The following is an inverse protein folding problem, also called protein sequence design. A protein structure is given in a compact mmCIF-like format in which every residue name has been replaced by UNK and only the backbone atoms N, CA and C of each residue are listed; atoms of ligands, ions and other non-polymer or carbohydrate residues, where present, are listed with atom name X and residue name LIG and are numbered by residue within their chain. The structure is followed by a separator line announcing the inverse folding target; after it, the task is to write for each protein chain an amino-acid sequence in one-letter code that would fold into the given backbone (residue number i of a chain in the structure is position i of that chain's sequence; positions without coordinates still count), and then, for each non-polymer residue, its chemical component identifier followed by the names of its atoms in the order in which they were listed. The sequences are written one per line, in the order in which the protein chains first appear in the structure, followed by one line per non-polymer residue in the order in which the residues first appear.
data_IF_506837860896
#
_entry.id   IF_506837860896
#
_cell.length_a   1.000
_cell.length_b   1.000
_cell.length_c   1.000
_cell.angle_alpha   90.00
_cell.angle_beta   90.00
_cell.angle_gamma   90.00
#
_symmetry.space_group_name_H-M   'P 1'
#
loop_
_entity.id
_entity.type
_entity.pdbx_description
1 polymer ?
#
# COMPACT_ATOMS: atom_id res chain seq x y z
N UNK A 1 3.45 -23.96 3.28
CA UNK A 1 4.56 -24.84 3.87
C UNK A 1 5.84 -24.55 2.61
N UNK A 2 5.98 -24.30 1.12
CA UNK A 2 6.71 -24.08 -0.13
C UNK A 2 7.03 -22.80 0.26
N UNK A 3 6.52 -21.85 0.36
CA UNK A 3 6.49 -20.18 0.93
C UNK A 3 7.34 -20.29 2.36
N UNK A 4 7.44 -20.96 3.25
CA UNK A 4 8.12 -20.73 4.70
C UNK A 4 9.78 -21.49 3.89
N UNK A 5 9.47 -22.63 3.28
CA UNK A 5 11.05 -23.39 3.01
C UNK A 5 11.68 -21.88 1.73
N UNK A 6 10.79 -21.64 0.73
CA UNK A 6 11.54 -20.98 -0.36
C UNK A 6 12.49 -19.81 1.12
N UNK A 7 11.60 -18.98 1.81
CA UNK A 7 12.05 -17.82 2.21
C UNK A 7 12.97 -18.11 3.24
N UNK A 8 13.00 -19.46 3.93
CA UNK A 8 14.97 -20.10 4.80
C UNK A 8 15.18 -20.19 3.64
N UNK A 9 15.24 -20.84 2.43
CA UNK A 9 16.45 -21.05 1.41
C UNK A 9 16.90 -20.20 0.44
N UNK A 10 16.42 -19.06 0.23
CA UNK A 10 16.64 -18.40 -0.84
C UNK A 10 16.57 -16.54 -0.22
N UNK A 11 16.70 -16.68 0.97
CA UNK A 11 16.69 -15.30 1.86
C UNK A 11 17.98 -15.81 2.83
N UNK A 12 19.07 -15.10 2.88
CA UNK A 12 20.28 -15.65 4.14
C UNK A 12 19.84 -14.15 5.13
N UNK A 13 18.73 -14.65 6.24
CA UNK A 13 18.86 -14.40 7.35
C UNK A 13 18.33 -15.55 7.97
N UNK A 14 18.94 -15.46 9.37
CA UNK A 14 19.59 -16.48 10.38
C UNK A 14 18.34 -16.22 11.09
N UNK A 15 16.99 -17.23 10.70
CA UNK A 15 15.38 -17.30 10.99
C UNK A 15 15.75 -18.68 12.24
N UNK A 16 15.45 -18.71 13.13
CA UNK A 16 15.29 -19.63 14.06
C UNK A 16 13.79 -20.23 14.30
N UNK A 17 14.01 -22.00 13.99
CA UNK A 17 12.78 -22.57 13.81
C UNK A 17 11.87 -22.77 15.27
N UNK A 18 10.86 -23.37 15.35
CA UNK A 18 10.72 -23.32 16.87
C UNK A 18 11.15 -24.81 17.25
N UNK A 19 11.74 -24.79 18.00
CA UNK A 19 12.71 -25.95 18.61
C UNK A 19 13.44 -27.25 17.72
N UNK A 20 14.42 -25.91 17.04
CA UNK A 20 15.40 -26.33 16.40
C UNK A 20 16.44 -25.26 16.08
N UNK A 21 17.32 -25.58 16.55
CA UNK A 21 18.57 -24.47 16.62
C UNK A 21 19.31 -24.63 15.42
N UNK A 22 19.05 -25.52 14.38
CA UNK A 22 19.93 -25.43 13.29
C UNK A 22 19.14 -24.45 11.98
N UNK A 23 20.28 -23.79 11.55
CA UNK A 23 20.12 -22.58 10.61
C UNK A 23 20.74 -23.55 9.03
N UNK A 24 21.16 -24.63 8.86
CA UNK A 24 21.46 -24.81 7.27
C UNK A 24 20.51 -25.58 6.84
N UNK A 25 18.73 -26.12 7.30
CA UNK A 25 17.71 -26.89 7.07
C UNK A 25 16.54 -26.55 7.40
N UNK A 26 15.57 -26.32 6.60
CA UNK A 26 14.08 -25.85 6.79
C UNK A 26 13.16 -27.39 6.84
N UNK A 27 13.09 -28.28 7.88
CA UNK A 27 11.86 -29.52 7.95
C UNK A 27 10.80 -28.81 7.73
N UNK A 28 10.13 -28.68 6.99
CA UNK A 28 8.97 -29.04 6.29
C UNK A 28 8.03 -29.52 7.96
N UNK A 29 7.18 -28.82 8.33
CA UNK A 29 6.21 -29.95 9.18
C UNK A 29 5.31 -30.53 8.12
N UNK A 30 4.96 -31.45 8.40
CA UNK A 30 3.41 -32.44 7.64
C UNK A 30 2.63 -32.13 7.64
N UNK A 31 1.41 -31.18 6.58
CA UNK A 31 0.37 -30.42 6.91
C UNK A 31 -0.41 -31.58 5.73
N UNK A 32 -1.67 -31.74 5.97
CA UNK A 32 -2.76 -31.44 4.66
C UNK A 32 -3.14 -30.19 3.97
N UNK A 33 -3.73 -30.73 2.65
CA UNK A 33 -4.14 -28.84 2.41
C UNK A 33 -5.58 -29.48 2.84
N UNK A 34 -6.22 -28.40 3.82
CA UNK A 34 -7.59 -28.94 4.13
C UNK A 34 -8.06 -27.32 3.83
N UNK A 35 -9.55 -27.13 3.55
CA UNK A 35 -10.55 -25.89 3.46
C UNK A 35 -10.93 -25.20 4.70
N UNK A 36 -9.83 -24.10 5.48
CA UNK A 36 -9.70 -23.06 6.15
C UNK A 36 -12.02 -23.01 5.86
N UNK A 37 -12.79 -23.40 6.65
CA UNK A 37 -13.62 -23.50 7.09
C UNK A 37 -14.44 -21.62 8.47
N UNK A 38 -13.28 -22.23 9.39
CA UNK A 38 -13.48 -21.67 10.81
C UNK A 38 -12.57 -20.27 10.85
N UNK A 39 -13.03 -19.28 11.28
CA UNK A 39 -12.04 -17.97 11.59
C UNK A 39 -12.11 -17.74 12.93
N UNK A 40 -10.94 -17.06 13.36
CA UNK A 40 -11.51 -16.56 15.01
C UNK A 40 -11.95 -15.37 14.49
N UNK A 41 -12.12 -14.77 15.65
CA UNK A 41 -12.91 -13.42 15.90
C UNK A 41 -12.28 -12.39 15.70
N UNK A 42 -10.84 -12.17 14.75
CA UNK A 42 -10.05 -11.56 14.46
C UNK A 42 -9.75 -11.68 12.53
N UNK A 43 -10.33 -12.92 12.21
CA UNK A 43 -9.94 -13.28 11.31
C UNK A 43 -9.41 -13.86 10.48
N UNK A 44 -8.07 -14.63 11.08
CA UNK A 44 -7.31 -15.32 10.86
C UNK A 44 -8.28 -17.45 10.98
N UNK A 45 -7.62 -17.79 9.77
CA UNK A 45 -8.29 -18.74 9.58
C UNK A 45 -7.50 -19.79 10.85
N UNK A 46 -8.75 -20.89 11.06
CA UNK A 46 -8.42 -21.70 12.59
C UNK A 46 -8.33 -23.21 12.19
N UNK A 47 -8.02 -23.10 11.14
CA UNK A 47 -7.79 -24.24 10.76
C UNK A 47 -6.15 -25.17 11.22
N UNK A 48 -6.31 -26.70 11.70
CA UNK A 48 -5.28 -27.25 12.22
C UNK A 48 -4.20 -27.26 11.73
N UNK A 49 -4.06 -27.31 10.20
CA UNK A 49 -2.89 -27.40 9.38
C UNK A 49 -2.40 -26.39 8.87
N UNK A 50 -3.36 -25.35 8.74
CA UNK A 50 -2.84 -23.61 8.42
C UNK A 50 -2.13 -23.49 9.81
N UNK A 51 -2.22 -23.73 10.94
CA UNK A 51 -2.24 -23.14 12.40
C UNK A 51 -0.36 -23.32 12.36
N UNK A 52 -0.24 -25.05 12.19
CA UNK A 52 1.35 -25.67 12.09
C UNK A 52 1.68 -24.98 11.26
N UNK A 53 1.14 -24.61 9.71
CA UNK A 53 2.40 -24.15 9.17
C UNK A 53 2.56 -22.98 8.93
N UNK A 54 1.90 -21.77 9.45
CA UNK A 54 1.97 -20.50 9.56
C UNK A 54 2.97 -20.20 10.52
N UNK A 55 2.90 -21.14 11.52
CA UNK A 55 3.94 -20.95 12.74
C UNK A 55 5.13 -22.19 12.63
N UNK A 56 5.38 -22.81 11.55
CA UNK A 56 6.55 -23.22 11.30
C UNK A 56 8.02 -22.34 11.29
N UNK A 57 7.54 -21.07 10.64
CA UNK A 57 8.60 -20.06 10.41
C UNK A 57 8.13 -18.75 11.35
N UNK A 58 9.08 -17.85 12.26
CA UNK A 58 8.42 -17.27 12.86
C UNK A 58 9.22 -15.79 12.24
N UNK A 59 8.36 -14.99 11.12
CA UNK A 59 9.68 -13.94 10.31
C UNK A 59 9.83 -12.45 11.39
N UNK A 60 8.50 -12.42 11.73
CA UNK A 60 8.36 -11.08 12.89
C UNK A 60 9.19 -10.49 13.97
N UNK A 61 9.65 -9.55 14.01
CA UNK A 61 10.94 -9.64 15.01
C UNK A 61 10.99 -8.02 15.24
N UNK A 62 11.92 -7.68 16.04
CA UNK A 62 12.53 -6.17 16.21
C UNK A 62 13.88 -5.92 16.73
N UNK A 63 14.43 -4.80 16.23
CA UNK A 63 15.78 -4.81 15.98
C UNK A 63 16.21 -3.80 16.84
N UNK A 64 17.46 -3.40 17.48
CA UNK A 64 17.62 -2.11 17.59
C UNK A 64 18.38 -2.08 16.87
N UNK A 65 18.87 -0.89 16.63
CA UNK A 65 19.82 -0.43 15.67
C UNK A 65 20.45 0.94 16.30
N UNK A 66 21.59 0.81 17.20
CA UNK A 66 21.78 1.58 17.98
C UNK A 66 20.89 2.42 18.92
N UNK A 67 21.36 3.75 19.20
CA UNK A 67 20.31 4.88 19.75
C UNK A 67 19.23 5.48 19.37
N UNK A 68 18.99 5.51 18.00
CA UNK A 68 18.28 6.21 16.80
C UNK A 68 17.05 5.57 16.57
N UNK A 69 16.73 4.46 16.34
CA UNK A 69 15.77 3.31 15.56
C UNK A 69 15.62 2.18 16.13
N UNK A 70 14.46 1.72 15.99
CA UNK A 70 14.05 0.34 16.37
C UNK A 70 13.38 -0.19 14.73
N UNK A 71 14.27 -1.33 14.47
CA UNK A 71 13.16 -1.57 12.96
C UNK A 71 12.40 -2.91 13.93
N UNK A 72 11.32 -2.58 13.37
CA UNK A 72 9.71 -4.13 13.63
C UNK A 72 9.54 -4.37 12.63
N UNK A 73 9.85 -5.94 12.08
CA UNK A 73 9.54 -6.59 11.15
C UNK A 73 8.49 -7.18 11.43
N UNK A 74 7.52 -7.20 10.39
CA UNK A 74 6.24 -7.87 10.74
C UNK A 74 5.98 -8.68 9.81
N UNK A 75 5.28 -9.91 9.67
CA UNK A 75 4.96 -10.52 8.87
C UNK A 75 3.52 -10.32 8.19
N UNK A 76 3.48 -10.13 6.91
CA UNK A 76 2.33 -9.50 6.31
C UNK A 76 1.27 -10.39 5.27
N UNK A 77 2.19 -11.48 5.49
CA UNK A 77 1.11 -12.66 4.62
C UNK A 77 0.97 -13.62 5.31
N UNK A 78 1.21 -14.74 6.20
CA UNK A 78 1.26 -16.02 7.11
C UNK A 78 0.17 -15.73 7.91
N UNK A 79 -0.47 -14.41 8.29
CA UNK A 79 -1.26 -14.28 9.30
C UNK A 79 -2.33 -13.40 8.70
N UNK A 80 -2.61 -13.19 7.57
CA UNK A 80 -3.55 -12.44 6.88
C UNK A 80 -4.56 -13.34 6.40
N UNK A 81 -5.99 -12.63 6.70
CA UNK A 81 -7.30 -13.20 6.38
C UNK A 81 -7.48 -13.38 4.71
N UNK A 82 -8.58 -14.58 4.10
CA UNK A 82 -8.39 -14.19 2.55
C UNK A 82 -9.23 -12.82 2.38
N UNK A 83 -8.65 -12.10 1.27
CA UNK A 83 -9.08 -10.98 0.96
C UNK A 83 -10.79 -11.02 0.74
N UNK A 84 -11.26 -9.92 1.25
CA UNK A 84 -13.05 -9.73 0.62
C UNK A 84 -13.03 -9.74 -0.73
N UNK A 85 -11.81 -9.36 -1.31
CA UNK A 85 -12.33 -8.72 -2.81
C UNK A 85 -12.26 -9.79 -3.81
N UNK A 86 -11.34 -10.97 -2.87
CA UNK A 86 -10.97 -12.38 -4.07
C UNK A 86 -11.92 -12.94 -3.80
N UNK A 87 -13.19 -13.10 -2.93
CA UNK A 87 -14.57 -13.81 -3.29
C UNK A 87 -15.61 -13.51 -4.18
N UNK A 88 -16.14 -14.90 -4.65
CA UNK A 88 -16.84 -14.71 -6.13
C UNK A 88 -17.90 -13.43 -5.91
N UNK A 89 -18.39 -13.35 -4.48
CA UNK A 89 -19.62 -12.43 -4.49
C UNK A 89 -18.69 -11.00 -5.20
N UNK A 90 -18.24 -10.74 -4.40
CA UNK A 90 -16.92 -9.17 -4.58
C UNK A 90 -17.11 -8.82 -6.48
N UNK A 91 -17.80 -9.62 -7.38
CA UNK A 91 -17.20 -9.43 -8.52
C UNK A 91 -18.56 -8.59 -8.84
N UNK A 92 -20.11 -8.67 -8.18
CA UNK A 92 -20.83 -7.40 -7.95
C UNK A 92 -20.31 -6.28 -8.41
N UNK A 93 -19.49 -5.64 -7.75
CA UNK A 93 -18.78 -4.42 -7.53
C UNK A 93 -18.35 -3.96 -8.79
N UNK A 94 -18.18 -5.16 -9.72
CA UNK A 94 -17.47 -5.08 -11.05
C UNK A 94 -18.19 -4.23 -11.97
N UNK A 95 -17.38 -3.33 -12.96
CA UNK A 95 -17.88 -2.21 -13.94
C UNK A 95 -16.88 -2.27 -15.19
N UNK A 96 -17.54 -2.70 -16.19
CA UNK A 96 -16.95 -2.72 -17.26
C UNK A 96 -16.23 -1.11 -17.76
N UNK A 97 -17.38 0.53 -17.63
CA UNK A 97 -16.59 1.27 -17.81
C UNK A 97 -15.86 1.76 -16.54
N UNK A 98 -15.61 1.01 -15.53
CA UNK A 98 -14.49 1.41 -14.71
C UNK A 98 -13.72 0.30 -13.91
N UNK A 99 -13.27 -0.67 -14.90
CA UNK A 99 -12.46 -1.99 -14.96
C UNK A 99 -11.32 -1.73 -13.76
N UNK A 100 -11.12 -2.19 -12.93
CA UNK A 100 -10.04 -2.33 -11.91
C UNK A 100 -9.67 -0.76 -10.87
N UNK A 101 -10.98 -0.51 -10.78
CA UNK A 101 -11.74 0.19 -9.51
C UNK A 101 -12.44 -0.31 -8.68
N UNK A 102 -12.33 -0.59 -7.49
CA UNK A 102 -13.57 -0.90 -6.33
C UNK A 102 -13.38 -0.02 -5.41
N UNK A 103 -15.08 0.02 -5.32
CA UNK A 103 -15.53 1.11 -4.32
C UNK A 103 -15.20 1.11 -2.91
N UNK A 104 -14.57 2.37 -2.77
CA UNK A 104 -13.92 2.80 -1.29
C UNK A 104 -14.78 2.26 0.14
N UNK A 105 -15.73 2.62 -0.19
CA UNK A 105 -17.08 2.62 0.50
C UNK A 105 -17.55 1.26 0.63
N UNK A 106 -17.37 0.09 -0.21
CA UNK A 106 -17.42 -1.07 -0.16
C UNK A 106 -16.31 -2.16 0.82
N UNK A 107 -15.25 -1.75 0.13
CA UNK A 107 -13.95 -2.21 1.05
C UNK A 107 -14.16 -1.72 2.82
N UNK A 108 -14.36 -0.56 2.71
CA UNK A 108 -14.67 -0.14 4.39
C UNK A 108 -15.63 -0.85 4.95
N UNK A 109 -16.52 -1.75 4.33
CA UNK A 109 -17.83 -2.47 4.65
C UNK A 109 -17.21 -4.00 5.18
N UNK A 110 -16.86 -4.05 3.74
CA UNK A 110 -16.87 -5.97 3.67
C UNK A 110 -15.25 -5.95 4.51
N UNK A 111 -14.41 -5.19 4.69
CA UNK A 111 -13.37 -5.17 5.57
C UNK A 111 -13.58 -5.45 7.08
N UNK A 112 -14.74 -4.68 7.53
CA UNK A 112 -14.89 -4.25 8.72
C UNK A 112 -15.70 -5.54 9.19
N UNK A 113 -17.07 -5.93 7.94
CA UNK A 113 -17.37 -6.94 8.35
C UNK A 113 -18.61 -6.83 9.63
N UNK A 114 -18.26 -7.72 10.61
CA UNK A 114 -19.85 -7.37 11.76
C UNK A 114 -19.14 -6.36 12.58
N UNK A 115 -18.39 -5.74 12.22
CA UNK A 115 -17.77 -4.93 13.12
C UNK A 115 -17.92 -3.03 12.97
N UNK A 116 -18.65 -3.26 11.37
CA UNK A 116 -18.82 -2.14 10.37
C UNK A 116 -19.97 -1.64 11.54
N UNK A 117 -20.12 0.18 11.58
CA UNK A 117 -20.71 0.66 11.74
C UNK A 117 -21.21 0.57 13.50
N UNK A 118 -20.46 0.53 14.37
CA UNK A 118 -20.37 -0.07 15.59
C UNK A 118 -21.21 -1.07 15.77
N UNK A 119 -21.11 -2.25 15.00
CA UNK A 119 -21.44 -3.82 15.10
C UNK A 119 -22.89 -3.67 14.48
N UNK A 120 -23.19 -2.71 13.42
CA UNK A 120 -24.53 -2.49 12.85
C UNK A 120 -24.12 -2.76 11.13
N UNK A 121 -23.61 -3.48 10.83
CA UNK A 121 -23.01 -3.54 9.25
C UNK A 121 -24.44 -3.40 8.36
N UNK A 122 -24.52 -2.28 7.08
CA UNK A 122 -25.82 -2.90 6.44
C UNK A 122 -25.83 -3.94 5.95
N UNK A 123 -26.87 -3.93 5.55
CA UNK A 123 -27.60 -5.85 4.81
C UNK A 123 -27.24 -6.04 3.03
N UNK A 124 -26.82 -4.70 2.84
CA UNK A 124 -27.05 -4.51 1.53
C UNK A 124 -25.83 -2.86 1.05
N UNK A 125 -24.86 -3.20 -0.13
CA UNK A 125 -24.12 -2.61 0.02
C UNK A 125 -24.40 -1.51 -1.34
N UNK A 126 -24.95 -0.37 -1.39
CA UNK A 126 -25.34 0.17 -2.65
C UNK A 126 -23.90 0.37 -3.88
N UNK A 127 -24.19 0.17 -4.93
CA UNK A 127 -22.79 0.45 -6.06
C UNK A 127 -24.34 0.85 -7.64
N UNK A 128 -24.29 1.89 -7.94
CA UNK A 128 -25.44 2.68 -8.71
C UNK A 128 -26.61 2.23 -8.16
N UNK A 129 -27.47 1.60 -9.23
CA UNK A 129 -28.65 1.33 -8.85
C UNK A 129 -28.64 -0.05 -8.00
N UNK A 130 -27.59 -0.61 -8.42
CA UNK A 130 -27.55 -2.05 -7.48
C UNK A 130 -27.61 -1.59 -5.74
N UNK A 131 -28.22 -2.57 -5.06
CA UNK A 131 -27.93 -2.86 -4.18
C UNK A 131 -28.07 -4.56 -3.62
N UNK A 132 -26.30 -4.65 -3.25
CA UNK A 132 -25.35 -5.85 -3.35
C UNK A 132 -25.51 -6.68 -1.91
N UNK A 133 -26.01 -7.36 -1.58
CA UNK A 133 -26.03 -8.33 -0.20
C UNK A 133 -24.88 -8.17 0.02
N UNK A 134 -24.68 -7.73 1.47
CA UNK A 134 -23.40 -7.77 2.01
C UNK A 134 -22.62 -9.41 2.54
N UNK A 135 -22.15 -9.59 2.02
CA UNK A 135 -21.87 -10.83 1.87
C UNK A 135 -20.51 -11.51 3.37
N UNK A 136 -20.51 -9.79 4.11
CA UNK A 136 -19.32 -9.92 5.22
C UNK A 136 -20.23 -9.64 6.17
N UNK A 137 -21.64 -9.56 6.12
CA UNK A 137 -21.85 -8.44 7.33
C UNK A 137 -21.63 -9.88 8.76
N UNK A 138 -21.76 -11.16 8.47
CA UNK A 138 -21.90 -11.90 9.95
C UNK A 138 -20.89 -12.24 9.77
N UNK A 139 -19.37 -11.84 9.43
CA UNK A 139 -18.23 -12.32 9.59
C UNK A 139 -16.88 -11.46 10.05
N UNK A 140 -16.11 -11.92 10.59
CA UNK A 140 -15.21 -11.17 11.45
C UNK A 140 -14.47 -10.19 10.76
N UNK A 141 -14.13 -8.95 11.14
CA UNK A 141 -13.38 -8.23 10.35
C UNK A 141 -11.77 -8.98 9.85
N UNK A 142 -11.51 -8.23 8.92
CA UNK A 142 -10.15 -8.85 8.13
C UNK A 142 -9.03 -8.50 8.81
N UNK A 143 -7.81 -9.14 9.00
CA UNK A 143 -6.45 -8.88 9.27
C UNK A 143 -5.72 -9.15 8.20
N UNK A 144 -4.24 -8.81 8.38
CA UNK A 144 -3.32 -8.85 8.15
C UNK A 144 -1.89 -9.53 9.08
N UNK A 145 -1.75 -8.85 10.05
CA UNK A 145 -0.88 -9.16 11.32
C UNK A 145 -1.77 -10.40 11.86
N UNK A 146 -2.99 -11.16 12.07
CA UNK A 146 -3.12 -11.84 13.31
C UNK A 146 -3.66 -10.86 14.42
N UNK A 147 -4.25 -11.26 15.29
CA UNK A 147 -4.45 -10.75 16.82
C UNK A 147 -2.53 -11.08 17.55
N UNK A 148 -1.93 -12.09 17.33
CA UNK A 148 -1.14 -12.14 18.43
C UNK A 148 -0.12 -11.40 17.99
N UNK A 149 0.65 -11.49 16.70
CA UNK A 149 1.26 -10.76 15.83
C UNK A 149 1.01 -8.90 15.90
N UNK A 150 -0.32 -8.56 15.62
CA UNK A 150 -0.76 -7.24 16.16
C UNK A 150 -0.38 -6.77 17.38
N UNK A 151 -0.84 -7.43 18.32
CA UNK A 151 -0.78 -7.54 20.32
C UNK A 151 1.07 -6.93 19.85
N UNK A 152 1.81 -8.25 19.70
CA UNK A 152 2.65 -7.80 19.76
C UNK A 152 3.69 -6.41 19.13
N UNK A 153 3.24 -6.13 17.93
CA UNK A 153 3.84 -5.08 17.08
C UNK A 153 3.08 -3.61 18.36
N UNK A 154 2.28 -3.78 18.63
CA UNK A 154 1.57 -2.31 19.18
C UNK A 154 2.56 -2.52 20.74
N UNK A 155 2.66 -3.49 21.15
CA UNK A 155 3.59 -3.51 21.94
C UNK A 155 4.71 -3.00 21.76
N UNK A 156 5.65 -3.42 21.02
CA UNK A 156 6.90 -3.29 20.57
C UNK A 156 6.94 -1.31 19.85
N UNK A 157 5.95 -1.41 19.86
CA UNK A 157 5.80 0.46 19.14
C UNK A 157 5.65 0.88 20.70
N UNK A 158 5.37 1.15 21.24
CA UNK A 158 4.91 1.24 23.02
C UNK A 158 6.18 1.42 23.53
N UNK A 159 6.93 0.43 23.51
CA UNK A 159 7.96 0.13 24.33
C UNK A 159 9.32 0.64 23.68
N UNK A 160 9.32 0.97 22.48
CA UNK A 160 10.20 1.42 21.90
C UNK A 160 10.60 2.79 22.62
N UNK A 161 12.20 3.07 23.04
CA UNK A 161 12.88 4.04 24.02
C UNK A 161 13.63 5.16 22.55
N UNK A 162 13.54 4.46 21.13
CA UNK A 162 14.40 4.87 19.82
C UNK A 162 13.62 6.21 19.75
N UNK A 163 14.45 6.85 19.19
CA UNK A 163 13.63 8.26 18.70
C UNK A 163 12.76 8.22 17.22
N UNK A 164 12.97 6.68 16.27
CA UNK A 164 12.68 6.64 15.22
C UNK A 164 12.44 4.88 15.81
N UNK A 165 10.76 4.87 14.87
CA UNK A 165 10.49 3.33 15.15
C UNK A 165 10.44 3.15 13.81
N UNK A 166 11.04 1.98 13.17
CA UNK A 166 11.01 1.65 11.38
C UNK A 166 10.21 0.47 11.31
N UNK A 167 8.39 0.85 11.26
CA UNK A 167 7.70 -0.19 10.40
C UNK A 167 8.53 -1.17 9.42
N UNK A 168 9.12 -2.38 9.31
CA UNK A 168 9.41 -3.04 7.85
C UNK A 168 8.43 -3.79 7.78
N UNK A 169 7.80 -3.49 6.40
CA UNK A 169 6.51 -4.30 6.29
C UNK A 169 6.91 -4.75 4.82
N UNK A 170 5.64 -5.40 4.23
CA UNK A 170 6.08 -6.31 3.13
C UNK A 170 5.04 -5.34 2.11
N UNK A 171 3.93 -4.43 2.72
CA UNK A 171 2.79 -4.05 1.92
C UNK A 171 2.98 -2.64 2.35
N UNK A 172 2.15 -1.81 0.99
CA UNK A 172 1.98 -0.80 1.19
C UNK A 172 0.60 -0.29 1.81
N UNK A 173 0.81 0.87 2.63
CA UNK A 173 -0.69 1.71 3.66
C UNK A 173 -0.82 3.03 2.98
N UNK A 174 -0.44 3.76 2.35
CA UNK A 174 -0.66 4.67 1.99
C UNK A 174 -1.75 4.50 0.82
N UNK A 175 -2.77 5.07 0.87
CA UNK A 175 -3.92 4.78 -0.61
C UNK A 175 -3.96 4.84 -1.49
N UNK A 176 -3.66 3.60 -2.82
CA UNK A 176 -3.91 4.51 -4.28
C UNK A 176 -5.61 4.70 -4.61
N UNK A 177 -5.73 5.74 -4.43
CA UNK A 177 -7.34 5.86 -4.75
C UNK A 177 -7.25 7.09 -5.84
N UNK A 178 -8.60 6.92 -6.90
CA UNK A 178 -9.16 8.07 -7.52
C UNK A 178 -10.61 8.72 -7.47
N UNK A 179 -10.43 10.31 -7.36
CA UNK A 179 -11.74 10.67 -7.66
C UNK A 179 -12.31 10.33 -8.64
N UNK A 180 -12.80 9.16 -8.70
CA UNK A 180 -13.85 8.91 -10.09
C UNK A 180 -15.42 9.62 -9.75
N UNK A 181 -15.86 9.63 -8.77
CA UNK A 181 -17.05 10.29 -8.26
C UNK A 181 -16.98 12.01 -9.24
N UNK A 182 -15.63 12.62 -9.50
CA UNK A 182 -15.16 13.72 -10.53
C UNK A 182 -15.38 13.37 -11.82
N UNK A 183 -15.83 12.34 -12.67
CA UNK A 183 -15.74 12.05 -13.58
C UNK A 183 -16.53 12.76 -14.53
N UNK A 184 -16.37 13.04 -15.86
CA UNK A 184 -17.63 13.64 -16.86
C UNK A 184 -18.15 12.77 -16.87
N UNK A 185 -19.84 13.14 -17.57
CA UNK A 185 -20.46 12.13 -17.87
C UNK A 185 -20.45 11.53 -19.37
N UNK A 186 -19.56 11.76 -20.20
CA UNK A 186 -19.15 11.57 -21.32
C UNK A 186 -18.36 10.04 -21.02
N UNK A 187 -17.90 9.90 -20.34
CA UNK A 187 -17.16 8.63 -19.39
C UNK A 187 -17.93 7.87 -18.65
N UNK A 188 -19.02 7.96 -19.29
CA UNK A 188 -20.10 7.33 -17.64
C UNK A 188 -20.13 8.12 -16.39
N UNK A 189 -21.24 7.47 -15.66
CA UNK A 189 -21.05 7.70 -13.90
C UNK A 189 -20.39 6.77 -12.97
N UNK A 190 -19.36 7.19 -12.31
CA UNK A 190 -18.88 6.25 -11.58
C UNK A 190 -20.35 5.61 -10.75
N UNK A 191 -20.37 4.53 -10.29
CA UNK A 191 -21.33 3.87 -9.76
C UNK A 191 -21.21 4.02 -7.99
N UNK A 192 -20.37 3.89 -7.63
CA UNK A 192 -19.74 4.31 -6.19
C UNK A 192 -19.63 5.64 -5.67
N UNK A 193 -20.00 5.92 -4.44
CA UNK A 193 -20.48 6.78 -3.61
C UNK A 193 -18.99 7.88 -3.83
N UNK A 194 -18.09 7.45 -3.32
CA UNK A 194 -16.30 7.79 -2.93
C UNK A 194 -15.97 7.83 -3.76
N UNK A 195 -14.81 7.48 -3.63
CA UNK A 195 -13.36 6.69 -4.62
C UNK A 195 -13.51 5.86 -4.74
N UNK A 196 -12.98 5.31 -5.99
CA UNK A 196 -12.15 4.25 -6.73
C UNK A 196 -10.86 3.82 -5.84
N UNK A 197 -10.55 2.34 -5.57
CA UNK A 197 -9.30 1.61 -5.34
C UNK A 197 -8.76 1.34 -6.19
N UNK A 198 -7.46 1.47 -6.51
CA UNK A 198 -6.66 0.41 -8.17
C UNK A 198 -5.65 -0.52 -7.15
N UNK A 199 -6.03 -0.71 -6.21
CA UNK A 199 -4.90 -2.13 -5.07
C UNK A 199 -6.03 -1.82 -3.75
N UNK A 200 -5.82 -3.59 -3.75
CA UNK A 200 -6.73 -4.10 -2.60
C UNK A 200 -5.74 -4.84 -1.57
N UNK A 201 -4.85 -5.59 -2.10
CA UNK A 201 -4.26 -6.69 -1.67
C UNK A 201 -2.98 -5.75 -0.58
N UNK A 202 -3.09 -4.75 -0.38
CA UNK A 202 -2.58 -4.39 0.53
C UNK A 202 -3.03 -3.58 1.72
N UNK A 203 -2.36 -3.16 2.21
CA UNK A 203 -3.26 -2.48 3.39
C UNK A 203 -4.14 -1.17 2.75
N UNK A 204 -4.80 -1.17 1.68
CA UNK A 204 -5.70 -0.30 1.28
C UNK A 204 -6.96 -1.06 1.04
N UNK A 205 -6.84 -2.25 1.44
CA UNK A 205 -7.90 -3.39 1.47
C UNK A 205 -7.98 -3.96 2.92
N UNK A 206 -7.30 -3.50 4.03
CA UNK A 206 -7.66 -4.04 5.19
C UNK A 206 -7.71 -3.01 6.08
N UNK A 207 -8.53 -1.74 6.07
CA UNK A 207 -8.57 -0.09 6.52
C UNK A 207 -8.83 -0.70 7.97
N UNK A 208 -9.52 -1.45 8.59
CA UNK A 208 -10.03 -1.73 10.09
C UNK A 208 -8.46 -1.69 10.62
N UNK A 209 -7.59 -2.97 10.54
CA UNK A 209 -6.44 -3.09 11.22
C UNK A 209 -5.22 -1.87 10.96
N UNK A 210 -5.02 -1.39 9.95
CA UNK A 210 -4.88 -0.47 9.48
C UNK A 210 -5.38 1.13 10.48
N UNK A 211 -6.25 1.15 10.36
CA UNK A 211 -6.92 1.99 11.28
C UNK A 211 -6.66 1.66 12.96
N UNK A 212 -6.78 0.69 13.59
CA UNK A 212 -6.29 0.43 14.58
C UNK A 212 -5.09 0.28 15.12
N UNK A 213 -3.84 0.36 13.92
CA UNK A 213 -2.71 0.34 14.31
C UNK A 213 -2.76 2.26 14.48
N UNK A 214 -2.77 2.50 13.57
CA UNK A 214 -2.82 4.61 13.53
C UNK A 214 -3.67 5.50 14.79
N UNK A 215 -4.63 4.45 14.92
CA UNK A 215 -5.28 4.99 16.09
C UNK A 215 -4.25 4.96 17.41
N UNK A 216 -3.59 3.62 17.52
CA UNK A 216 -2.99 3.19 18.56
C UNK A 216 -1.95 4.27 19.04
N UNK A 217 -1.36 4.40 17.84
CA UNK A 217 -0.14 5.36 17.37
C UNK A 217 -0.26 7.05 17.74
N UNK A 218 -1.41 7.37 17.65
CA UNK A 218 -2.03 8.54 17.58
C UNK A 218 -2.79 8.55 19.06
N UNK A 219 -3.15 7.41 19.53
CA UNK A 219 -3.77 7.97 20.96
C UNK A 219 -2.76 7.88 22.38
N UNK A 220 -1.70 6.57 21.55
CA UNK A 220 -0.63 6.82 23.19
C UNK A 220 0.63 7.66 22.65
N UNK A 221 0.57 8.91 21.67
CA UNK A 221 1.36 9.69 21.47
C UNK A 221 3.02 9.44 21.14
N UNK A 222 2.82 8.21 20.09
CA UNK A 222 4.04 7.80 19.83
C UNK A 222 4.14 9.15 18.54
N UNK A 223 5.54 8.85 18.43
CA UNK A 223 6.50 9.77 17.36
C UNK A 223 7.41 8.93 16.90
N UNK A 224 7.73 9.53 15.18
CA UNK A 224 8.83 8.88 14.65
C UNK A 224 8.60 7.50 14.14
N UNK A 225 7.12 7.34 13.67
CA UNK A 225 6.84 6.56 13.27
C UNK A 225 7.03 6.07 11.64
N UNK A 226 7.85 5.36 10.79
CA UNK A 226 7.67 5.85 9.80
C UNK A 226 7.35 3.86 8.88
N UNK A 227 6.73 3.76 8.21
CA UNK A 227 6.90 2.62 7.47
C UNK A 227 7.68 2.51 6.02
N UNK A 228 8.11 1.22 5.90
CA UNK A 228 9.13 1.37 4.91
C UNK A 228 8.51 -0.16 4.25
N UNK A 229 8.47 -0.04 3.13
CA UNK A 229 7.82 -1.27 2.22
C UNK A 229 7.81 -1.39 0.70
N UNK A 230 7.81 -2.42 -0.10
CA UNK A 230 7.76 -2.52 -1.38
C UNK A 230 6.20 -3.43 -1.82
N UNK A 231 6.19 -4.83 -3.33
CA UNK A 231 5.40 -4.93 -3.03
C UNK A 231 4.82 -3.96 -4.42
N UNK A 232 4.52 -2.77 -4.15
CA UNK A 232 3.57 -2.38 -5.34
C UNK A 232 4.56 -2.21 -6.67
N UNK A 233 5.72 -2.54 -6.95
CA UNK A 233 6.28 -2.18 -8.18
C UNK A 233 6.47 -0.77 -8.27
N UNK A 234 6.58 0.26 -7.19
CA UNK A 234 6.67 1.53 -7.43
C UNK A 234 6.78 2.67 -6.10
N UNK A 235 7.45 3.79 -6.55
CA UNK A 235 7.53 5.01 -5.76
C UNK A 235 6.68 5.24 -5.13
N UNK A 236 6.04 5.32 -3.54
CA UNK A 236 4.72 5.84 -3.25
C UNK A 236 6.05 7.10 -1.49
N UNK A 237 5.92 8.18 -1.74
CA UNK A 237 6.09 8.73 -0.14
C UNK A 237 4.84 9.75 0.01
N UNK A 238 4.60 9.41 1.82
CA UNK A 238 3.73 10.20 2.21
C UNK A 238 3.47 10.27 3.83
N UNK A 239 2.30 10.79 4.52
CA UNK A 239 2.20 10.59 5.42
C UNK A 239 0.93 9.66 5.66
N UNK A 240 0.56 8.42 6.63
CA UNK A 240 -0.56 8.48 6.94
C UNK A 240 -1.29 8.25 7.93
N UNK A 241 -2.50 8.23 7.17
CA UNK A 241 -3.69 8.69 8.32
C UNK A 241 -4.63 7.59 8.14
N UNK A 242 -5.27 7.36 9.37
CA UNK A 242 -6.34 6.38 9.25
C UNK A 242 -7.58 6.81 8.29
N UNK A 243 -7.82 8.12 8.39
CA UNK A 243 -8.97 8.53 7.51
C UNK A 243 -8.63 9.62 6.34
N UNK A 244 -8.82 9.88 5.37
CA UNK A 244 -8.62 11.07 4.10
C UNK A 244 -9.96 11.41 3.90
N UNK A 245 -9.51 12.83 3.45
CA UNK A 245 -10.93 13.23 2.94
C UNK A 245 -12.29 12.39 1.86
N UNK A 246 -13.17 12.65 2.40
CA UNK A 246 -13.93 13.96 2.94
C UNK A 246 -13.65 13.36 4.54
N UNK A 247 -13.11 12.29 5.31
CA UNK A 247 -13.22 12.60 7.23
C UNK A 247 -12.02 13.07 7.14
N UNK A 248 -11.89 13.49 8.24
CA UNK A 248 -11.07 14.02 8.85
C UNK A 248 -9.16 13.49 8.51
N UNK A 249 -8.94 14.26 8.35
CA UNK A 249 -7.24 14.14 7.55
C UNK A 249 -6.10 14.29 8.80
N UNK A 250 -5.66 13.05 9.55
CA UNK A 250 -4.89 13.55 10.87
C UNK A 250 -3.36 12.37 10.87
N UNK A 251 -2.69 12.65 9.80
CA UNK A 251 -1.03 11.70 9.84
C UNK A 251 -0.48 11.60 11.11
N UNK A 252 -0.36 10.60 11.26
CA UNK A 252 0.31 10.01 12.57
C UNK A 252 1.62 9.33 12.56
N UNK A 253 1.73 9.15 10.68
CA UNK A 253 3.30 8.55 10.97
C UNK A 253 3.54 8.79 9.42
N UNK A 254 4.96 8.44 8.73
CA UNK A 254 5.57 8.35 7.73
C UNK A 254 5.73 6.95 6.96
N UNK A 255 5.01 6.52 5.32
CA UNK A 255 5.78 5.76 4.66
C UNK A 255 6.25 6.04 3.36
N UNK A 256 7.05 4.96 3.29
CA UNK A 256 8.15 5.08 1.71
C UNK A 256 8.09 3.92 1.17
N UNK A 257 7.34 3.38 0.21
CA UNK A 257 7.31 2.51 -0.74
C UNK A 257 8.82 2.08 -1.99
N UNK A 258 9.14 1.54 -1.50
CA UNK A 258 10.74 1.09 -2.61
C UNK A 258 9.90 0.35 -3.81
N UNK A 259 10.06 1.65 -4.82
CA UNK A 259 10.20 0.53 -6.84
C UNK A 259 11.06 -1.22 -6.27
N UNK A 260 10.37 -1.81 -7.63
CA UNK A 260 11.20 -3.14 -7.96
C UNK A 260 12.22 -3.01 -8.40
N UNK A 261 13.27 -4.23 -8.14
CA UNK A 261 14.46 -3.84 -8.61
C UNK A 261 14.60 -3.99 -10.37
N UNK A 262 13.71 -5.23 -10.72
CA UNK A 262 13.52 -5.37 -12.18
C UNK A 262 12.12 -5.97 -12.09
N UNK A 263 10.74 -5.62 -11.75
CA UNK A 263 9.54 -6.47 -11.62
C UNK A 263 8.91 -5.18 -12.40
N UNK A 264 8.30 -5.64 -13.63
CA UNK A 264 7.45 -4.60 -13.94
C UNK A 264 6.08 -4.10 -13.23
N UNK A 265 6.37 -2.23 -13.42
CA UNK A 265 5.59 -1.72 -12.46
C UNK A 265 4.31 -1.21 -13.08
N UNK A 266 3.25 -0.82 -11.91
CA UNK A 266 2.07 -0.41 -12.91
C UNK A 266 1.76 0.27 -14.25
N UNK A 267 2.38 1.03 -14.37
CA UNK A 267 2.49 1.99 -15.62
C UNK A 267 2.67 1.08 -17.15
N UNK A 268 3.87 0.06 -16.89
CA UNK A 268 4.40 -1.08 -18.04
C UNK A 268 3.13 -1.52 -18.63
N UNK A 269 2.44 -2.25 -17.21
CA UNK A 269 0.89 -2.76 -16.92
C UNK A 269 0.33 -1.84 -18.16
N UNK A 270 0.09 -0.92 -17.95
CA UNK A 270 -0.99 0.16 -18.53
C UNK A 270 -0.81 0.01 -19.55
N UNK A 271 0.62 0.40 -19.88
CA UNK A 271 1.02 0.56 -21.39
C UNK A 271 1.01 -0.42 -22.35
N UNK A 272 1.36 -2.10 -22.04
CA UNK A 272 0.83 -2.91 -22.57
C UNK A 272 -0.37 -3.23 -22.96
N UNK A 273 -1.59 -2.46 -21.79
CA UNK A 273 -2.97 -3.65 -22.10
C UNK A 273 -4.00 -2.57 -22.18
N UNK A 274 -3.64 -1.07 -21.83
CA UNK A 274 -4.62 -0.79 -21.57
C UNK A 274 -4.83 0.38 -23.40
N UNK A 275 -6.49 -0.19 -24.03
CA UNK A 275 -6.30 0.42 -25.21
C UNK A 275 -6.80 1.76 -24.86
N UNK A 276 -6.95 2.61 -26.02
CA UNK A 276 -7.38 3.67 -26.38
C UNK A 276 -9.28 4.01 -26.09
N UNK A 277 -9.82 2.72 -26.67
CA UNK A 277 -10.71 2.55 -26.15
C UNK A 277 -11.64 2.46 -24.90
N UNK A 278 -10.74 1.91 -23.92
CA UNK A 278 -11.15 1.72 -22.65
C UNK A 278 -11.22 3.05 -22.11
N UNK A 279 -12.27 3.19 -21.53
CA UNK A 279 -12.70 4.72 -20.63
C UNK A 279 -11.47 5.34 -19.59
N UNK A 280 -11.37 4.33 -19.00
CA UNK A 280 -9.99 4.75 -18.09
C UNK A 280 -8.83 5.24 -18.77
N UNK A 281 -8.71 5.21 -19.88
CA UNK A 281 -7.05 5.53 -20.74
C UNK A 281 -6.68 6.47 -20.42
N UNK A 282 -7.09 7.78 -20.24
CA UNK A 282 -6.40 8.70 -19.77
C UNK A 282 -5.96 9.14 -18.77
N UNK A 283 -6.76 8.30 -17.67
CA UNK A 283 -6.50 8.13 -16.05
C UNK A 283 -4.89 7.32 -16.07
N UNK A 284 -5.18 6.81 -16.59
CA UNK A 284 -4.10 5.58 -16.90
C UNK A 284 -2.97 5.99 -17.15
N UNK A 285 -2.85 6.09 -18.87
CA UNK A 285 -1.73 6.32 -19.72
C UNK A 285 -2.15 7.12 -20.46
N UNK A 286 -1.46 8.04 -21.13
CA UNK A 286 -1.53 8.74 -22.44
C UNK A 286 -0.29 8.35 -23.36
N UNK A 287 -0.56 8.75 -24.84
CA UNK A 287 -0.20 8.36 -25.76
C UNK A 287 0.17 9.48 -26.96
N UNK A 288 1.13 10.65 -26.91
CA UNK A 288 1.25 11.59 -27.64
C UNK A 288 1.48 11.36 -28.84
N UNK A 289 1.02 11.40 -29.93
CA UNK A 289 1.57 11.06 -31.39
C UNK A 289 3.17 11.37 -31.66
N UNK A 290 3.67 10.13 -32.08
CA UNK A 290 4.99 10.51 -32.07
C UNK A 290 6.06 10.40 -30.68
N UNK A 291 5.79 10.32 -29.19
CA UNK A 291 5.98 10.32 -28.10
C UNK A 291 6.07 8.72 -27.60
N UNK A 292 6.63 8.56 -26.39
CA UNK A 292 6.71 7.91 -25.56
C UNK A 292 5.39 7.68 -24.40
N UNK A 293 4.13 6.48 -24.09
CA UNK A 293 3.31 6.47 -23.07
C UNK A 293 3.92 6.84 -22.01
N UNK A 294 2.90 8.21 -21.75
CA UNK A 294 3.08 9.29 -20.25
C UNK A 294 2.04 8.16 -19.02
N UNK A 295 2.60 8.00 -17.95
CA UNK A 295 1.96 7.49 -17.20
C UNK A 295 1.28 8.25 -16.09
N UNK A 296 -0.36 8.47 -16.85
CA UNK A 296 -1.36 9.28 -16.65
C UNK A 296 -1.42 8.74 -14.84
N UNK A 297 -1.59 7.47 -14.44
CA UNK A 297 -2.09 7.05 -13.06
C UNK A 297 -1.48 7.59 -11.96
N UNK A 298 -0.01 8.19 -12.02
CA UNK A 298 0.91 9.29 -11.14
C UNK A 298 0.09 10.33 -11.14
N UNK A 299 -0.34 11.03 -12.24
CA UNK A 299 -0.86 12.40 -12.47
C UNK A 299 -2.47 12.42 -11.90
N UNK A 300 -3.00 11.30 -11.97
CA UNK A 300 -4.61 10.74 -11.55
C UNK A 300 -4.35 10.76 -10.36
N UNK A 301 -3.55 9.78 -9.23
CA UNK A 301 -3.37 9.76 -8.04
C UNK A 301 -2.96 11.14 -7.02
N UNK A 302 -2.47 11.93 -7.69
CA UNK A 302 -1.85 13.12 -7.53
C UNK A 302 -3.00 14.13 -7.26
N UNK A 303 -3.68 14.56 -8.49
CA UNK A 303 -3.79 15.53 -8.84
C UNK A 303 -5.96 15.48 -9.49
N UNK A 304 -6.26 14.16 -9.51
CA UNK A 304 -7.82 13.75 -9.82
C UNK A 304 -7.70 13.17 -10.63
N UNK A 305 -9.01 12.99 -11.81
CA UNK A 305 -9.35 12.62 -12.84
C UNK A 305 -9.78 14.05 -13.66
N UNK A 306 -9.93 14.78 -13.28
CA UNK A 306 -10.63 16.43 -13.89
C UNK A 306 -9.08 16.92 -14.29
N UNK A 307 -8.12 16.99 -13.75
CA UNK A 307 -6.87 17.08 -14.06
C UNK A 307 -6.07 16.42 -15.30
N UNK A 308 -6.34 15.27 -14.71
CA UNK A 308 -5.86 14.27 -15.85
C UNK A 308 -6.47 14.41 -17.42
N UNK A 309 -7.98 14.62 -17.49
CA UNK A 309 -8.41 14.67 -18.99
C UNK A 309 -7.86 15.89 -19.37
N UNK A 310 -8.17 17.21 -18.68
CA UNK A 310 -7.64 18.69 -18.78
C UNK A 310 -6.01 18.54 -19.60
N UNK A 311 -5.02 17.58 -19.08
CA UNK A 311 -3.75 17.46 -18.99
C UNK A 311 -3.60 16.48 -20.73
N UNK A 312 -4.62 15.38 -20.65
CA UNK A 312 -4.97 14.41 -21.73
C UNK A 312 -5.51 15.28 -23.36
N UNK A 313 -6.16 16.26 -23.24
CA UNK A 313 -6.94 16.81 -24.11
C UNK A 313 -6.00 17.64 -24.69
N UNK A 314 -5.14 18.67 -23.89
CA UNK A 314 -4.72 19.54 -24.21
C UNK A 314 -2.69 19.79 -23.96
N UNK A 315 -2.33 19.06 -23.59
CA UNK A 315 -0.73 18.48 -23.35
C UNK A 315 -0.26 19.69 -22.31
N UNK A 316 -0.98 20.42 -21.68
CA UNK A 316 -0.98 21.74 -21.12
C UNK A 316 -0.45 21.32 -19.35
N UNK A 317 0.56 21.13 -19.07
CA UNK A 317 0.59 20.67 -17.52
C UNK A 317 0.16 21.48 -16.38
N UNK A 318 0.26 23.13 -17.08
CA UNK A 318 0.26 24.04 -16.17
C UNK A 318 -1.29 24.16 -15.65
N UNK A 319 -2.27 24.76 -16.58
CA UNK A 319 -3.53 24.73 -17.08
C UNK A 319 -4.33 23.16 -16.61
N UNK A 320 -3.64 22.05 -16.34
CA UNK A 320 -4.20 20.66 -15.61
C UNK A 320 -4.06 20.47 -14.38
N UNK A 321 -3.21 21.29 -13.96
CA UNK A 321 -2.66 20.90 -12.55
C UNK A 321 -4.12 22.34 -11.54
N UNK A 322 -4.37 23.46 -12.49
CA UNK A 322 -4.97 24.21 -11.76
C UNK A 322 -6.41 23.59 -11.89
N UNK A 323 -6.60 22.27 -12.64
CA UNK A 323 -7.96 22.22 -11.80
C UNK A 323 -8.00 20.40 -10.87
N UNK A 324 -6.17 20.60 -10.37
CA UNK A 324 -6.39 19.54 -9.17
C UNK A 324 -7.58 19.67 -8.23
N UNK A 325 -7.55 18.32 -7.63
CA UNK A 325 -8.73 18.24 -6.54
C UNK A 325 -7.32 17.50 -5.03
N UNK A 326 -7.81 18.71 -4.53
CA UNK A 326 -6.45 18.71 -3.63
C UNK A 326 -7.15 17.50 -2.27
N UNK A 327 -8.40 17.12 -2.36
CA UNK A 327 -8.96 16.47 -1.69
C UNK A 327 -8.54 14.79 -1.89
N UNK A 328 -8.21 14.70 -3.16
CA UNK A 328 -7.92 13.13 -3.65
C UNK A 328 -6.71 12.65 -3.00
N UNK A 329 -5.26 13.09 -2.46
CA UNK A 329 -4.56 12.28 -2.19
C UNK A 329 -3.91 13.45 -1.52
N UNK A 330 -4.54 13.91 -0.26
CA UNK A 330 -3.47 14.93 1.22
C UNK A 330 -2.30 14.41 1.18
N UNK A 331 -2.81 12.62 1.40
CA UNK A 331 -1.30 11.93 1.93
C UNK A 331 -0.35 11.44 1.62
N UNK A 332 -0.15 11.98 -0.04
CA UNK A 332 1.04 11.46 -0.82
C UNK A 332 1.77 13.00 -1.12
N UNK A 333 3.25 12.28 -0.57
CA UNK A 333 4.13 13.55 -1.28
C UNK A 333 4.56 13.44 -2.54
N UNK A 334 4.55 12.33 -2.86
CA UNK A 334 5.56 11.72 -4.14
C UNK A 334 4.85 10.30 -4.48
N UNK A 335 4.36 10.24 -5.65
CA UNK A 335 4.18 9.11 -6.35
C UNK A 335 5.00 8.71 -7.82
N UNK A 336 5.59 7.17 -7.94
CA UNK A 336 5.92 7.30 -9.13
C UNK A 336 5.66 5.33 -9.81
N UNK A 337 4.69 5.14 -10.00
CA UNK A 337 3.77 3.51 -10.44
C UNK A 337 5.05 3.16 -11.66
N UNK A 338 5.94 3.79 -12.24
CA UNK A 338 6.81 2.85 -13.43
C UNK A 338 8.31 2.95 -13.01
N UNK A 339 9.00 3.71 -12.13
CA UNK A 339 10.27 4.00 -11.44
C UNK A 339 10.38 2.47 -10.85
N UNK A 340 11.87 2.36 -11.46
CA UNK A 340 12.57 0.78 -11.00
C UNK A 340 13.89 1.58 -10.04
N UNK A 341 14.24 0.86 -9.28
CA UNK A 341 15.23 0.81 -8.37
C UNK A 341 15.05 0.68 -6.86
N UNK A 342 15.87 1.57 -6.23
CA UNK A 342 15.97 1.21 -4.32
C UNK A 342 15.63 2.55 -3.59
N UNK A 343 15.25 2.26 -2.44
CA UNK A 343 15.05 3.71 -1.29
C UNK A 343 16.74 2.97 -0.37
N UNK A 344 16.79 4.37 0.21
CA UNK A 344 18.16 4.55 0.97
C UNK A 344 17.80 4.89 1.79
N UNK A 345 17.31 4.78 3.24
CA UNK A 345 16.93 5.18 5.11
C UNK A 345 18.08 5.59 5.74
N UNK A 346 18.51 6.79 5.96
CA UNK A 346 19.19 7.55 6.63
C UNK A 346 18.03 8.40 8.19
N UNK A 347 19.24 7.89 9.11
CA UNK A 347 18.62 8.04 10.51
C UNK A 347 19.69 8.67 11.61
N UNK A 348 18.99 9.92 12.00
CA UNK A 348 19.72 10.47 12.66
C UNK A 348 18.80 10.86 14.39
N UNK A 349 18.93 10.96 15.53
CA UNK A 349 18.31 11.34 16.50
C UNK A 349 17.11 11.98 16.30
N UNK A 350 17.49 12.90 15.35
CA UNK A 350 16.07 14.10 15.06
C UNK A 350 15.96 13.97 13.95
N UNK A 351 15.92 13.48 12.61
CA UNK A 351 16.21 13.67 11.50
C UNK A 351 16.11 12.16 10.78
N UNK A 352 14.92 12.41 10.01
CA UNK A 352 14.82 10.80 9.11
C UNK A 352 14.77 11.52 7.92
N UNK A 353 15.46 10.77 6.70
CA UNK A 353 15.78 10.88 5.35
C UNK A 353 15.68 9.68 4.43
N UNK A 354 14.82 9.82 3.43
CA UNK A 354 15.08 8.82 2.14
C UNK A 354 14.76 9.33 1.61
N UNK A 355 16.18 8.73 0.71
CA UNK A 355 15.95 8.52 -0.92
C UNK A 355 15.50 7.78 -1.70
N UNK A 356 14.76 8.31 -2.94
CA UNK A 356 14.44 7.21 -4.04
C UNK A 356 15.66 7.25 -5.43
N UNK A 357 16.13 6.33 -5.47
CA UNK A 357 16.88 6.13 -6.52
C UNK A 357 16.61 5.05 -7.13
N UNK A 358 15.94 5.94 -8.83
CA UNK A 358 15.67 5.48 -9.95
C UNK A 358 16.25 5.34 -10.90
N UNK A 359 16.09 3.87 -11.01
CA UNK A 359 17.29 3.51 -12.84
C UNK A 359 16.59 3.71 -14.13
N UNK A 360 16.92 3.60 -15.12
CA UNK A 360 16.43 3.31 -16.14
C UNK A 360 16.07 1.86 -15.68
N UNK A 361 14.64 1.38 -16.99
CA UNK A 361 14.12 0.23 -16.97
C UNK A 361 15.03 -1.11 -17.22
N UNK A 362 15.45 -1.54 -16.48
CA UNK A 362 16.36 -2.87 -16.18
C UNK A 362 16.00 -3.62 -17.69
N UNK A 363 15.72 -3.60 -18.22
CA UNK A 363 15.42 -4.00 -20.10
C UNK A 363 16.86 -4.66 -20.30
N UNK A 364 18.19 -4.07 -20.02
CA UNK A 364 19.40 -4.41 -21.20
C UNK A 364 20.10 -4.45 -19.11
N UNK A 365 21.50 -5.07 -19.65
CA UNK A 365 22.58 -5.38 -18.59
C UNK A 365 22.99 -3.74 -18.92
N UNK A 366 23.81 -3.51 -17.64
CA UNK A 366 24.50 -2.40 -18.01
C UNK A 366 25.92 -2.91 -18.32
N UNK A 367 26.95 -2.23 -18.94
CA UNK A 367 28.36 -2.48 -19.61
C UNK A 367 29.31 -1.81 -18.61
N UNK A 368 28.73 -1.22 -17.25
CA UNK A 368 29.20 -0.56 -16.35
C UNK A 368 29.00 -1.25 -14.69
N UNK A 369 30.22 -1.73 -14.17
CA UNK A 369 29.82 -2.28 -12.61
C UNK A 369 29.15 -0.77 -11.68
N UNK A 370 28.74 0.19 -12.02
CA UNK A 370 27.81 1.12 -11.07
C UNK A 370 26.48 1.11 -11.76
N UNK A 371 26.55 -0.01 -12.58
CA UNK A 371 24.82 0.31 -12.99
C UNK A 371 24.34 1.62 -14.25
N UNK A 372 24.77 2.11 -14.76
CA UNK A 372 25.16 2.87 -15.35
C UNK A 372 24.08 4.28 -14.81
N UNK A 373 23.83 5.34 -15.47
CA UNK A 373 23.40 6.31 -15.09
C UNK A 373 21.72 6.46 -14.23
N UNK A 374 21.36 7.25 -13.44
CA UNK A 374 20.43 7.20 -12.94
C UNK A 374 19.63 7.95 -13.94
N UNK A 375 17.88 7.86 -13.60
CA UNK A 375 16.51 7.95 -14.13
C UNK A 375 16.57 9.55 -13.77
N UNK A 376 16.47 9.22 -11.95
CA UNK A 376 16.45 10.41 -10.94
C UNK A 376 16.79 10.13 -9.80
N UNK A 377 16.73 10.80 -9.08
CA UNK A 377 17.13 11.03 -7.20
C UNK A 377 15.77 12.09 -6.53
N UNK A 378 15.39 11.50 -6.17
CA UNK A 378 14.50 12.56 -4.92
C UNK A 378 14.51 11.93 -3.17
N UNK A 379 14.78 13.35 -2.57
CA UNK A 379 15.23 12.80 -1.24
C UNK A 379 13.48 13.46 -0.16
N UNK A 380 13.33 13.18 0.78
CA UNK A 380 12.28 13.12 1.86
C UNK A 380 13.10 13.55 2.88
N UNK A 381 12.73 14.68 3.73
CA UNK A 381 13.49 14.87 5.19
C UNK A 381 12.34 15.33 5.82
N UNK A 382 12.40 14.54 7.23
CA UNK A 382 11.32 14.80 8.21
C UNK A 382 11.89 14.81 9.69
N UNK A 383 11.85 15.86 10.22
CA UNK A 383 12.10 16.18 11.55
C UNK A 383 11.44 14.88 12.67
N UNK A 384 11.89 14.95 13.33
CA UNK A 384 10.97 14.22 14.71
C UNK A 384 10.04 15.60 15.59
N UNK A 385 9.07 14.66 14.87
CA UNK A 385 7.60 15.64 15.71
C UNK A 385 7.75 15.45 17.13
N UNK A 386 6.97 16.36 17.59
CA UNK A 386 6.24 16.34 19.27
C UNK A 386 4.84 14.90 19.60
N UNK A 387 4.42 14.26 20.49
CA UNK A 387 3.98 14.16 20.68
C UNK A 387 2.03 14.69 19.93
N UNK A 388 1.23 14.39 19.24
CA UNK A 388 0.57 14.96 18.99
C UNK A 388 0.19 15.72 17.60
N UNK A 389 1.77 16.61 17.20
CA UNK A 389 2.11 17.47 16.15
C UNK A 389 1.95 16.08 15.06
N UNK A 390 1.13 16.90 13.63
CA UNK A 390 1.47 15.44 12.61
C UNK A 390 3.09 15.83 12.01
N UNK A 391 2.86 14.67 11.34
CA UNK A 391 4.45 14.26 11.42
C UNK A 391 4.30 15.02 9.47
N UNK A 392 5.91 16.08 9.18
CA UNK A 392 6.22 17.23 7.86
C UNK A 392 7.42 16.40 7.27
N UNK A 393 7.00 16.51 5.92
CA UNK A 393 7.98 15.64 5.48
C UNK A 393 8.28 16.85 3.86
N UNK A 394 9.44 16.76 3.69
CA UNK A 394 10.43 18.00 3.48
C UNK A 394 10.50 16.96 1.71
N UNK A 395 10.10 17.61 0.22
CA UNK A 395 10.52 17.07 -0.76
C UNK A 395 11.55 17.43 -1.32
N UNK A 396 12.87 17.41 -1.69
CA UNK A 396 14.10 17.58 -2.46
C UNK A 396 14.63 16.73 -3.72
N UNK A 397 14.12 17.51 -5.22
CA UNK A 397 14.83 17.44 -6.43
C UNK A 397 16.20 16.94 -6.28
N UNK A 398 17.03 15.88 -6.21
CA UNK A 398 18.28 16.21 -6.32
C UNK A 398 18.95 15.53 -7.79
N UNK A 399 18.39 15.51 -8.51
CA UNK A 399 18.09 15.45 -10.19
C UNK A 399 16.93 15.61 -10.98
N UNK A 400 16.83 16.00 -12.28
CA UNK A 400 15.72 16.06 -13.17
C UNK A 400 14.67 14.85 -12.86
N UNK A 401 13.53 15.50 -12.12
CA UNK A 401 12.44 14.43 -12.51
C UNK A 401 11.54 14.75 -14.14
N UNK A 402 10.84 13.76 -14.48
CA UNK A 402 9.87 13.91 -15.59
C UNK A 402 8.79 14.96 -14.79
N UNK A 403 8.52 15.50 -16.01
CA UNK A 403 7.69 16.61 -15.32
C UNK A 403 6.07 16.61 -14.89
N UNK A 404 5.50 15.68 -15.15
CA UNK A 404 4.40 14.97 -14.84
C UNK A 404 4.51 15.01 -13.22
N UNK A 405 5.59 14.65 -12.84
CA UNK A 405 5.93 14.49 -10.98
C UNK A 405 6.28 16.05 -10.43
N UNK A 406 6.70 16.79 -11.03
CA UNK A 406 7.29 18.27 -10.53
C UNK A 406 5.66 18.65 -10.00
#
# INVERSE_FOLDING_TARGET
VAAAQAWFEYQPAHAVKRGDPDLNRFDAPKVADEKVAQFDADGLGAERNNHIAIHALKLYRSLRWGKNADLILTDNRSFRSYPAWNEDAASAFDNEDFAGAFPQEAVEILDAGKTYNNGKPPETIAFGEKHIPNFRKDKPAQTVLGRKQKAWFLAQLRASPAPWKIWGNSIGSLDARLDLQNVPETFGKWPGRDYGLLTLDDWSGYRSERGEILDFVKVNGITGVASVCGDRHAFYAGALSKNLPPQDYEPVALEFVGASVSSPGACEAFAANVKDDMKLHALLVRRPKGGAAEPMVNFSAMHGVRASLAYDSSGDLKAARAQSNPQVAPHLAFVDMGGHGYSVVRITPDTLETEFVCIPPPAERSGTDDGGPLAYRIRFTSKLWKPGEAPKLETHLMEAAPALWS
#
